data_IF_526767262521
#
_entry.id   IF_526767262521
#
_cell.length_a   1.000
_cell.length_b   1.000
_cell.length_c   1.000
_cell.angle_alpha   90.00
_cell.angle_beta   90.00
_cell.angle_gamma   90.00
#
_symmetry.space_group_name_H-M   'P 1'
#
loop_
_entity.id
_entity.type
_entity.pdbx_description
1 polymer ?
#
# COMPACT_ATOMS: atom_id res chain seq x y z
N UNK A 1 30.66 5.77 9.22
CA UNK A 1 29.94 6.94 8.04
C UNK A 1 30.34 8.16 7.56
N UNK A 2 30.60 9.15 8.60
CA UNK A 2 30.87 10.54 8.46
C UNK A 2 32.53 10.55 7.85
N UNK A 3 33.22 9.19 7.59
CA UNK A 3 34.74 8.94 7.30
C UNK A 3 34.41 9.17 6.05
N UNK A 4 33.16 8.15 5.66
CA UNK A 4 33.27 7.99 4.11
C UNK A 4 32.64 9.25 3.41
N UNK A 5 31.98 10.04 4.19
CA UNK A 5 31.48 11.32 3.60
C UNK A 5 32.69 12.67 3.42
N UNK A 6 33.40 12.33 4.19
CA UNK A 6 34.56 13.18 3.98
C UNK A 6 35.46 12.42 3.27
N UNK A 7 35.56 11.23 2.96
CA UNK A 7 36.49 10.79 1.74
C UNK A 7 35.55 11.13 0.49
N UNK A 8 34.41 10.89 0.50
CA UNK A 8 33.76 11.35 -1.02
C UNK A 8 33.78 12.77 -1.06
N UNK A 9 33.60 13.84 -0.66
CA UNK A 9 33.50 15.50 -0.60
C UNK A 9 35.45 15.42 -1.07
N UNK A 10 36.43 14.81 -0.82
CA UNK A 10 37.39 15.08 -0.88
C UNK A 10 38.06 14.24 -2.22
N UNK A 11 37.34 13.36 -2.85
CA UNK A 11 37.69 12.56 -4.02
C UNK A 11 36.80 13.50 -5.12
N UNK A 12 35.50 13.76 -4.84
CA UNK A 12 35.14 14.68 -5.36
C UNK A 12 36.06 16.08 -6.03
N UNK A 13 36.22 17.06 -5.20
CA UNK A 13 36.57 17.90 -4.76
C UNK A 13 38.07 18.26 -4.06
N UNK A 14 38.95 17.52 -4.62
CA UNK A 14 40.77 17.23 -4.60
C UNK A 14 41.42 18.34 -4.18
N UNK A 15 41.17 19.63 -4.80
CA UNK A 15 41.72 20.37 -5.32
C UNK A 15 41.12 21.59 -4.23
N UNK A 16 40.11 21.59 -3.71
CA UNK A 16 39.28 22.81 -2.55
C UNK A 16 39.05 22.20 -1.71
N UNK A 17 39.25 21.01 -1.26
CA UNK A 17 39.14 20.36 0.04
C UNK A 17 40.41 19.65 0.77
N UNK A 18 41.09 20.26 1.74
CA UNK A 18 41.85 19.14 1.91
C UNK A 18 41.16 18.38 3.22
N UNK A 19 41.97 17.52 3.84
CA UNK A 19 40.86 16.28 4.78
C UNK A 19 40.15 17.01 5.51
N UNK A 20 41.08 18.24 6.40
CA UNK A 20 40.56 19.09 8.09
C UNK A 20 39.37 20.06 7.37
N UNK A 21 39.30 20.51 6.33
CA UNK A 21 38.29 21.04 5.43
C UNK A 21 37.22 20.21 5.10
N UNK A 22 37.52 19.31 4.28
CA UNK A 22 36.37 18.24 4.07
C UNK A 22 35.09 17.77 5.17
N UNK A 23 36.14 17.71 6.51
CA UNK A 23 35.86 17.14 7.76
C UNK A 23 34.49 18.74 8.61
N UNK A 24 35.31 19.64 8.52
CA UNK A 24 34.20 20.88 9.00
C UNK A 24 33.43 21.08 7.90
N UNK A 25 33.53 20.83 6.40
CA UNK A 25 32.14 21.02 5.67
C UNK A 25 31.12 19.59 6.20
N UNK A 26 31.49 18.95 6.46
CA UNK A 26 31.07 17.47 6.96
C UNK A 26 30.08 18.09 8.80
N UNK A 27 30.78 18.58 9.13
CA UNK A 27 30.09 18.88 10.64
C UNK A 27 29.42 19.81 10.03
N UNK A 28 29.69 20.98 9.34
CA UNK A 28 29.03 21.93 9.07
C UNK A 28 27.39 21.91 8.40
N UNK A 29 27.29 20.82 7.92
CA UNK A 29 26.09 20.08 7.25
C UNK A 29 25.43 19.52 7.99
N UNK A 30 25.74 18.72 9.48
CA UNK A 30 24.97 18.06 10.49
C UNK A 30 24.61 19.04 11.74
N UNK A 31 25.17 20.59 11.78
CA UNK A 31 24.54 21.38 12.40
C UNK A 31 25.87 21.88 13.59
N UNK A 32 26.79 21.51 12.98
CA UNK A 32 28.04 20.90 14.20
C UNK A 32 29.38 21.62 13.69
N UNK A 33 30.64 22.16 14.55
CA UNK A 33 31.88 22.89 14.10
C UNK A 33 32.50 21.81 14.19
N UNK A 34 32.83 20.89 14.36
CA UNK A 34 33.76 20.09 14.26
C UNK A 34 32.89 18.35 14.45
N UNK A 35 33.92 17.38 13.72
CA UNK A 35 34.18 16.18 13.57
C UNK A 35 35.40 15.92 13.52
N UNK A 36 35.39 14.95 14.79
CA UNK A 36 36.68 14.09 15.18
C UNK A 36 36.83 13.18 14.07
N UNK A 37 37.72 12.79 13.28
CA UNK A 37 37.96 11.89 12.36
C UNK A 37 38.29 10.23 12.97
N UNK A 38 38.82 10.39 14.50
CA UNK A 38 39.44 9.36 15.08
C UNK A 38 38.01 8.54 15.92
N UNK A 39 36.95 9.51 16.33
CA UNK A 39 36.26 8.88 17.14
C UNK A 39 34.46 9.10 16.24
N UNK A 40 35.02 9.50 15.00
CA UNK A 40 33.62 10.04 14.50
C UNK A 40 32.51 11.12 15.21
N UNK A 41 32.94 11.69 16.38
CA UNK A 41 31.84 12.12 16.68
C UNK A 41 31.24 14.05 16.59
N UNK A 42 30.60 14.53 15.96
CA UNK A 42 30.24 15.23 15.97
C UNK A 42 30.06 16.46 17.01
N UNK A 43 30.76 17.17 17.43
CA UNK A 43 30.87 18.11 18.52
C UNK A 43 30.61 19.42 18.40
N UNK A 44 30.61 20.62 19.37
CA UNK A 44 30.47 22.07 19.10
C UNK A 44 29.11 22.14 18.69
N UNK A 45 27.87 21.90 18.79
CA UNK A 45 26.88 22.42 17.91
C UNK A 45 27.17 23.78 17.64
N UNK A 46 26.34 24.19 16.59
CA UNK A 46 26.42 25.67 16.11
C UNK A 46 24.96 26.54 16.21
N UNK A 47 24.60 27.20 17.39
CA UNK A 47 23.73 28.46 17.50
C UNK A 47 22.83 28.76 15.87
N UNK A 48 21.54 28.62 15.78
CA UNK A 48 21.17 29.08 13.99
C UNK A 48 21.22 27.85 13.39
N UNK A 49 21.54 26.72 13.38
CA UNK A 49 22.04 25.73 12.29
C UNK A 49 21.09 24.93 13.02
N UNK A 50 20.55 24.02 11.89
CA UNK A 50 19.35 23.31 12.24
C UNK A 50 19.94 21.33 12.12
N UNK A 51 19.56 20.53 12.90
CA UNK A 51 20.26 19.56 13.70
C UNK A 51 19.33 18.93 12.16
N UNK A 52 20.43 17.69 11.70
CA UNK A 52 19.76 16.62 10.89
C UNK A 52 20.49 15.18 11.27
N UNK A 53 19.66 14.22 11.27
CA UNK A 53 19.64 13.16 10.95
C UNK A 53 21.31 12.68 10.67
N UNK A 54 21.37 11.64 11.24
CA UNK A 54 22.50 10.80 10.56
C UNK A 54 22.30 9.92 9.43
N UNK A 55 23.44 10.02 8.25
CA UNK A 55 23.32 9.72 7.33
C UNK A 55 22.05 8.53 6.82
N UNK A 56 23.03 6.71 7.92
CA UNK A 56 22.08 5.81 8.12
C UNK A 56 20.79 6.11 8.51
N UNK A 57 20.49 6.98 9.57
CA UNK A 57 19.02 7.31 9.83
C UNK A 57 17.80 7.76 8.88
N UNK A 58 18.47 9.04 7.76
CA UNK A 58 18.33 9.51 7.09
C UNK A 58 17.70 8.36 5.85
N UNK A 59 18.11 7.78 5.51
CA UNK A 59 17.89 6.51 4.49
C UNK A 59 17.07 5.97 4.74
N UNK A 60 16.94 5.47 5.90
CA UNK A 60 15.58 4.94 6.68
C UNK A 60 14.03 5.78 6.81
N UNK A 61 14.37 6.73 6.27
CA UNK A 61 13.45 7.84 6.64
C UNK A 61 12.62 7.81 5.03
N UNK A 62 11.10 8.10 5.24
CA UNK A 62 10.26 8.58 3.79
C UNK A 62 11.56 9.86 2.93
N UNK A 63 11.01 9.83 1.56
CA UNK A 63 11.77 10.97 0.83
C UNK A 63 11.55 11.75 0.84
N UNK A 64 10.02 12.14 1.40
CA UNK A 64 9.71 13.57 1.65
C UNK A 64 11.52 14.41 3.19
N UNK A 65 11.09 13.41 3.89
CA UNK A 65 12.10 13.33 4.88
C UNK A 65 13.33 13.17 4.81
N UNK A 66 13.78 12.33 3.64
CA UNK A 66 14.94 12.65 3.59
C UNK A 66 15.66 13.58 2.83
N UNK A 67 14.76 14.38 1.49
CA UNK A 67 14.59 15.00 0.91
C UNK A 67 14.80 16.37 1.81
N UNK A 68 14.01 16.57 2.72
CA UNK A 68 14.10 17.62 4.01
C UNK A 68 15.43 17.52 4.87
N UNK A 69 16.06 16.75 4.86
CA UNK A 69 17.27 16.69 5.51
C UNK A 69 18.54 16.94 4.63
N UNK A 70 18.02 16.48 3.35
CA UNK A 70 19.41 17.13 2.36
C UNK A 70 19.33 18.42 1.95
N UNK A 71 18.13 18.86 2.22
CA UNK A 71 17.77 20.39 1.94
C UNK A 71 18.34 21.36 3.16
N UNK A 72 18.25 20.54 4.44
CA UNK A 72 18.68 21.06 5.93
C UNK A 72 20.31 21.49 5.96
N UNK A 73 20.94 19.72 5.08
CA UNK A 73 22.03 20.08 5.23
C UNK A 73 22.88 21.62 4.23
N UNK A 74 21.99 21.49 3.03
CA UNK A 74 22.81 22.25 1.89
C UNK A 74 22.14 23.69 2.50
N UNK A 75 20.80 24.00 3.54
CA UNK A 75 20.79 25.12 3.85
C UNK A 75 22.30 25.66 5.29
N UNK A 76 22.57 24.37 6.16
CA UNK A 76 23.83 24.68 7.66
C UNK A 76 24.59 25.08 6.71
N UNK A 77 24.88 25.00 5.31
CA UNK A 77 26.23 25.02 4.76
C UNK A 77 26.09 26.85 3.83
N UNK A 78 24.65 27.41 3.57
CA UNK A 78 24.52 28.67 3.03
C UNK A 78 24.22 29.60 3.82
N UNK A 79 24.52 29.43 4.96
CA UNK A 79 23.89 30.33 6.19
C UNK A 79 25.07 30.68 6.74
N UNK A 80 25.20 32.53 6.27
CA UNK A 80 26.30 33.22 5.94
C UNK A 80 27.21 33.76 7.34
N UNK A 81 25.85 33.72 8.35
CA UNK A 81 25.94 34.11 9.59
C UNK A 81 27.73 33.60 10.14
N UNK A 82 28.02 32.69 9.66
CA UNK A 82 29.17 31.58 10.09
C UNK A 82 30.24 31.64 9.26
N UNK A 83 31.65 31.14 9.65
CA UNK A 83 32.59 30.96 8.72
C UNK A 83 31.82 30.23 7.31
N UNK A 84 32.75 30.27 6.42
CA UNK A 84 32.21 29.95 4.86
C UNK A 84 33.14 28.57 4.63
N UNK A 85 32.62 27.59 5.03
CA UNK A 85 33.54 26.27 4.88
C UNK A 85 33.10 25.29 3.40
N UNK A 86 32.50 26.19 2.75
CA UNK A 86 32.49 25.89 1.00
C UNK A 86 33.85 25.90 0.49
N UNK A 87 34.57 26.21 0.71
CA UNK A 87 35.50 26.30 -0.23
C UNK A 87 35.54 26.84 -1.71
N UNK A 88 34.61 27.77 -1.81
CA UNK A 88 33.80 27.74 -3.21
C UNK A 88 33.01 26.99 -3.64
N UNK A 89 32.91 26.05 -3.85
CA UNK A 89 31.74 24.61 -3.93
C UNK A 89 30.62 25.49 -3.57
N UNK A 90 29.73 25.05 -4.71
CA UNK A 90 28.36 24.97 -4.26
C UNK A 90 27.46 23.99 -3.44
N UNK A 91 26.97 24.47 -1.90
CA UNK A 91 26.49 23.88 -0.86
C UNK A 91 25.92 22.67 -1.20
N UNK A 92 24.91 22.61 -2.19
CA UNK A 92 24.18 21.57 -2.70
C UNK A 92 25.03 20.23 -4.10
N UNK A 93 26.20 20.70 -4.33
CA UNK A 93 27.31 20.05 -4.73
C UNK A 93 28.25 19.09 -3.42
N UNK A 94 28.31 20.03 -2.64
CA UNK A 94 28.97 19.17 -1.33
C UNK A 94 28.19 18.16 -1.06
N UNK A 95 26.75 18.81 -0.57
CA UNK A 95 25.79 17.83 0.32
C UNK A 95 25.86 16.24 -1.21
N UNK A 96 25.24 16.88 -2.07
CA UNK A 96 25.68 15.54 -3.25
C UNK A 96 26.98 14.42 -3.31
N UNK A 97 27.77 14.91 -3.21
CA UNK A 97 29.02 14.28 -3.08
C UNK A 97 29.50 13.85 -2.02
N UNK A 98 28.78 14.43 -0.58
CA UNK A 98 28.93 13.44 0.50
C UNK A 98 28.30 12.27 0.77
N UNK A 99 26.79 12.26 0.03
CA UNK A 99 26.54 11.45 -0.57
C UNK A 99 26.33 10.50 -1.71
N UNK A 100 27.79 10.81 -2.37
CA UNK A 100 28.16 9.80 -3.45
C UNK A 100 27.63 9.98 -4.63
N UNK A 101 26.76 10.93 -4.99
CA UNK A 101 26.32 11.31 -6.29
C UNK A 101 26.54 12.44 -7.51
N UNK A 102 26.58 12.68 -8.70
CA UNK A 102 27.51 13.31 -9.52
C UNK A 102 27.02 14.88 -9.34
N UNK A 103 26.02 15.07 -8.73
CA UNK A 103 25.26 16.35 -8.68
C UNK A 103 23.56 16.31 -7.67
N UNK A 104 23.07 17.47 -7.45
CA UNK A 104 22.17 17.28 -6.58
C UNK A 104 20.90 16.89 -6.76
N UNK A 105 20.18 17.11 -8.19
CA UNK A 105 19.07 17.06 -8.89
C UNK A 105 19.57 14.79 -9.41
N UNK A 106 20.59 14.33 -9.27
CA UNK A 106 20.64 13.19 -8.86
C UNK A 106 20.59 12.18 -7.62
N UNK A 107 21.00 12.71 -6.76
CA UNK A 107 20.64 13.14 -5.27
C UNK A 107 19.01 12.85 -5.27
N UNK A 108 18.83 14.42 -5.99
CA UNK A 108 16.74 14.19 -5.25
C UNK A 108 16.26 13.04 -5.90
N UNK A 109 16.83 12.79 -7.33
CA UNK A 109 16.16 11.80 -8.75
C UNK A 109 16.12 10.27 -7.77
N UNK A 110 17.26 10.11 -7.06
CA UNK A 110 17.56 9.08 -6.49
C UNK A 110 16.57 8.82 -5.34
N UNK A 111 16.30 9.77 -4.05
CA UNK A 111 15.50 10.19 -3.18
C UNK A 111 13.90 9.80 -3.78
N UNK A 112 13.78 10.20 -4.71
CA UNK A 112 12.66 10.31 -5.49
C UNK A 112 12.03 8.78 -5.85
N UNK A 113 13.37 8.05 -6.61
CA UNK A 113 13.09 6.76 -7.26
C UNK A 113 12.99 5.82 -6.66
N UNK A 114 13.18 5.59 -4.96
CA UNK A 114 12.72 4.69 -4.23
C UNK A 114 11.71 4.14 -4.37
N UNK A 115 11.29 2.79 -5.04
CA UNK A 115 10.68 2.20 -6.00
C UNK A 115 9.60 1.30 -4.72
N UNK A 116 9.20 2.25 -4.26
CA UNK A 116 8.32 1.24 -2.58
C UNK A 116 6.78 0.04 -4.38
N UNK A 117 7.11 -0.64 -4.48
CA UNK A 117 6.06 -1.47 -5.11
C UNK A 117 4.99 -2.15 -4.20
N UNK A 118 3.67 -1.47 -4.48
CA UNK A 118 2.62 -2.16 -3.33
C UNK A 118 2.16 -3.84 -3.52
N UNK A 119 2.73 -4.16 -4.60
CA UNK A 119 2.32 -5.85 -4.83
C UNK A 119 3.72 -6.72 -4.49
N UNK A 120 4.77 -5.98 -3.73
CA UNK A 120 6.06 -7.01 -3.03
C UNK A 120 5.22 -7.85 -2.14
N UNK A 121 6.00 -8.96 -2.26
CA UNK A 121 5.80 -9.66 -1.11
C UNK A 121 6.58 -9.44 0.35
N UNK A 122 7.41 -8.75 -0.15
CA UNK A 122 8.77 -8.26 0.84
C UNK A 122 8.35 -7.53 1.95
N UNK A 123 7.75 -8.16 3.06
CA UNK A 123 7.67 -7.13 4.34
C UNK A 123 8.26 -6.27 4.74
N UNK A 124 9.21 -6.16 4.71
CA UNK A 124 10.26 -4.55 4.83
C UNK A 124 9.90 -3.93 3.69
N UNK A 125 9.75 -4.40 2.45
CA UNK A 125 9.14 -2.65 1.90
C UNK A 125 7.56 -2.25 1.98
N UNK A 126 6.38 -3.86 2.35
CA UNK A 126 5.33 -3.39 2.47
C UNK A 126 5.29 -2.17 3.92
N UNK A 127 6.38 -2.97 5.03
CA UNK A 127 6.57 -1.75 6.20
C UNK A 127 6.69 -0.79 5.79
N UNK A 128 8.06 -0.08 5.06
CA UNK A 128 7.91 1.27 4.50
C UNK A 128 6.74 2.09 3.56
N UNK A 129 6.37 0.91 2.73
CA UNK A 129 4.86 1.84 2.07
C UNK A 129 4.07 1.82 3.12
N UNK A 130 3.46 1.33 4.27
CA UNK A 130 2.81 1.82 5.32
C UNK A 130 3.44 3.12 6.05
N UNK A 131 4.19 2.76 6.43
CA UNK A 131 5.21 3.94 7.18
C UNK A 131 5.19 5.25 5.90
N UNK A 132 5.44 5.06 4.81
CA UNK A 132 5.69 6.29 3.53
C UNK A 132 4.44 6.78 4.07
N UNK A 133 3.30 6.13 3.32
CA UNK A 133 1.99 6.76 3.19
C UNK A 133 0.85 6.52 3.99
N UNK A 134 1.24 6.41 5.19
CA UNK A 134 0.26 5.91 6.22
C UNK A 134 -0.66 5.24 6.29
N UNK A 135 -0.78 4.14 5.28
CA UNK A 135 -1.61 3.26 5.28
C UNK A 135 -1.53 1.84 4.45
N UNK A 136 -1.87 0.46 4.79
CA UNK A 136 -1.48 -0.43 4.58
C UNK A 136 -1.53 -0.83 2.73
N UNK A 137 -0.55 -1.36 1.99
CA UNK A 137 -0.75 -1.52 0.92
C UNK A 137 -2.11 -2.14 0.59
N UNK A 138 -2.75 -2.50 -1.17
CA UNK A 138 -3.50 -3.57 -1.46
C UNK A 138 -3.17 -4.60 -1.08
N UNK A 139 -2.37 -5.14 -1.38
CA UNK A 139 -1.78 -6.73 -1.07
C UNK A 139 -2.00 -7.07 0.25
N UNK A 140 -1.88 -6.07 1.12
CA UNK A 140 -2.53 -6.34 2.67
C UNK A 140 -3.78 -6.17 3.24
N UNK A 141 -4.61 -5.06 2.36
CA UNK A 141 -5.76 -5.05 3.15
C UNK A 141 -7.26 -5.69 2.35
N UNK A 142 -6.66 -6.02 1.08
CA UNK A 142 -7.16 -6.88 0.57
C UNK A 142 -7.50 -8.51 0.91
N UNK A 143 -5.83 -8.86 0.63
CA UNK A 143 -5.51 -10.27 0.22
C UNK A 143 -5.02 -10.96 2.07
N UNK A 144 -5.43 -10.27 2.89
CA UNK A 144 -4.58 -10.52 4.38
C UNK A 144 -3.65 -10.63 4.61
N UNK A 145 -2.48 -10.12 3.68
CA UNK A 145 -1.26 -10.37 3.99
C UNK A 145 -0.54 -9.75 5.15
N UNK A 146 -0.07 -10.51 6.04
CA UNK A 146 0.70 -10.18 7.06
C UNK A 146 0.12 -8.90 8.04
N UNK A 147 -1.54 -8.89 8.07
CA UNK A 147 -2.38 -8.19 8.90
C UNK A 147 -3.19 -9.06 9.67
N UNK A 148 -3.73 -8.36 10.48
CA UNK A 148 -5.04 -9.26 11.43
C UNK A 148 -6.17 -8.61 11.29
N UNK A 149 -5.90 -7.06 11.24
CA UNK A 149 -7.47 -6.19 10.62
C UNK A 149 -8.45 -6.63 9.37
N UNK A 150 -9.50 -6.48 9.83
CA UNK A 150 -10.35 -6.50 8.59
C UNK A 150 -11.24 -5.62 8.23
N UNK A 151 -11.25 -5.43 6.59
CA UNK A 151 -11.68 -4.86 5.98
C UNK A 151 -13.70 -4.42 5.39
N UNK A 152 -13.57 -3.14 5.40
CA UNK A 152 -14.66 -2.75 4.95
C UNK A 152 -14.80 -1.82 4.00
N UNK A 153 -15.25 -1.95 2.44
CA UNK A 153 -15.20 -1.16 1.17
C UNK A 153 -16.71 -0.96 1.38
N UNK A 154 -16.78 0.63 1.16
CA UNK A 154 -17.89 1.30 0.70
C UNK A 154 -18.12 1.63 -1.01
N UNK A 155 -18.72 1.19 -1.20
CA UNK A 155 -18.77 1.95 -3.13
C UNK A 155 -20.53 1.71 -3.29
N UNK A 156 -20.79 2.79 -3.54
CA UNK A 156 -22.46 2.00 -4.13
C UNK A 156 -22.64 1.50 -5.12
N UNK A 157 -21.39 1.76 -6.43
CA UNK A 157 -21.23 1.40 -7.51
C UNK A 157 -20.87 -0.32 -7.74
N UNK A 158 -21.82 -1.04 -7.45
CA UNK A 158 -21.31 -2.31 -7.79
C UNK A 158 -20.50 -2.82 -8.62
N UNK A 159 -20.74 -2.08 -9.72
CA UNK A 159 -19.52 -2.79 -11.13
C UNK A 159 -17.91 -2.30 -10.80
N UNK A 160 -18.07 -0.84 -10.06
CA UNK A 160 -16.72 -0.54 -9.75
C UNK A 160 -16.15 -1.28 -8.55
N UNK A 161 -17.09 -1.80 -7.61
CA UNK A 161 -16.57 -2.24 -6.40
C UNK A 161 -16.00 -3.95 -6.75
N UNK A 162 -16.38 -4.20 -7.75
CA UNK A 162 -16.01 -5.98 -8.41
C UNK A 162 -14.68 -5.68 -8.87
N UNK A 163 -14.97 -4.31 -9.77
CA UNK A 163 -13.80 -4.21 -10.47
C UNK A 163 -12.48 -3.74 -10.04
N UNK A 164 -12.36 -3.28 -9.35
CA UNK A 164 -11.41 -2.80 -8.02
C UNK A 164 -10.97 -4.06 -7.31
N UNK A 165 -11.67 -4.64 -6.63
CA UNK A 165 -11.40 -6.36 -6.30
C UNK A 165 -10.85 -7.51 -7.25
N UNK A 166 -11.27 -7.25 -8.46
CA UNK A 166 -10.99 -8.21 -9.61
C UNK A 166 -9.56 -7.66 -9.87
N UNK A 167 -9.30 -6.37 -10.14
CA UNK A 167 -8.24 -5.36 -10.53
C UNK A 167 -7.24 -6.46 -9.24
N UNK A 168 -7.16 -6.02 -8.30
CA UNK A 168 -6.42 -6.40 -6.93
C UNK A 168 -5.48 -7.47 -7.39
N UNK A 169 -6.72 -8.26 -7.41
CA UNK A 169 -6.20 -10.15 -7.18
C UNK A 169 -5.70 -9.96 -8.10
N UNK A 170 -5.59 -9.41 -9.79
CA UNK A 170 -4.92 -9.78 -10.79
C UNK A 170 -3.59 -8.96 -10.52
N UNK A 171 -3.19 -8.00 -10.00
CA UNK A 171 -2.10 -7.10 -9.69
C UNK A 171 -1.08 -7.88 -8.97
N UNK A 172 -1.50 -8.30 -8.45
CA UNK A 172 -0.69 -8.80 -6.39
C UNK A 172 -0.29 -10.47 -7.15
N UNK A 173 0.89 -10.55 -6.41
CA UNK A 173 1.39 -12.02 -6.29
C UNK A 173 0.10 -13.02 -5.90
N UNK A 174 -0.12 -13.78 -5.88
CA UNK A 174 -0.91 -14.82 -4.85
C UNK A 174 -0.12 -16.01 -4.17
N UNK A 175 0.86 -16.00 -4.10
CA UNK A 175 2.02 -17.63 -4.16
C UNK A 175 2.02 -17.21 -2.00
N UNK A 176 1.50 -18.67 -1.72
CA UNK A 176 1.42 -18.12 -0.08
C UNK A 176 -0.05 -17.65 0.68
N UNK A 177 -0.87 -17.15 -0.52
CA UNK A 177 -2.02 -16.96 -0.05
C UNK A 177 -3.18 -17.73 -0.88
N UNK A 178 -4.18 -17.68 -0.18
CA UNK A 178 -6.01 -18.63 -0.85
C UNK A 178 -6.82 -17.32 -0.08
N UNK A 179 -7.48 -16.73 -1.17
CA UNK A 179 -9.20 -15.91 -1.33
C UNK A 179 -9.85 -16.54 -1.71
N UNK A 180 -11.01 -16.46 -1.01
CA UNK A 180 -12.30 -17.31 -1.53
C UNK A 180 -13.29 -15.89 -1.69
N UNK A 181 -13.79 -15.44 -3.00
CA UNK A 181 -14.47 -14.23 -3.36
C UNK A 181 -16.19 -14.97 -3.80
N UNK A 182 -16.83 -14.61 -2.36
CA UNK A 182 -18.40 -14.89 -2.93
C UNK A 182 -19.48 -13.64 -3.17
N UNK A 183 -19.91 -13.75 -4.40
CA UNK A 183 -20.70 -13.32 -5.17
C UNK A 183 -22.21 -13.42 -5.16
N UNK A 184 -22.81 -12.89 -5.65
CA UNK A 184 -24.39 -12.99 -6.14
C UNK A 184 -24.76 -12.26 -7.15
N UNK A 185 -24.25 -11.87 -7.62
CA UNK A 185 -24.79 -11.74 -9.32
C UNK A 185 -23.72 -13.22 -9.86
N UNK A 186 -24.85 -13.26 -11.01
CA UNK A 186 -23.93 -14.45 -12.05
C UNK A 186 -23.00 -14.36 -12.71
N UNK A 187 -23.08 -13.18 -13.39
CA UNK A 187 -21.64 -12.61 -14.04
C UNK A 187 -20.37 -12.09 -13.51
N UNK A 188 -20.49 -11.87 -12.10
CA UNK A 188 -19.73 -11.70 -11.18
C UNK A 188 -18.46 -12.52 -10.88
N UNK A 189 -18.17 -13.16 -12.37
CA UNK A 189 -16.48 -13.95 -12.09
C UNK A 189 -15.86 -12.94 -13.37
N UNK A 190 -16.82 -12.71 -14.61
CA UNK A 190 -16.58 -12.54 -16.12
C UNK A 190 -15.04 -11.77 -16.67
N UNK A 191 -14.86 -10.87 -15.55
CA UNK A 191 -13.64 -10.12 -15.83
C UNK A 191 -12.46 -10.78 -15.22
N UNK A 192 -12.51 -11.60 -14.14
CA UNK A 192 -11.31 -12.14 -13.70
C UNK A 192 -11.15 -13.41 -14.35
N UNK A 193 -12.48 -14.00 -14.98
CA UNK A 193 -11.92 -14.99 -15.87
C UNK A 193 -10.95 -14.91 -17.32
N UNK A 194 -11.56 -14.05 -17.79
CA UNK A 194 -10.71 -13.29 -18.78
C UNK A 194 -9.04 -13.08 -18.54
N UNK A 195 -9.12 -12.75 -17.27
CA UNK A 195 -7.92 -11.46 -17.08
C UNK A 195 -6.98 -12.62 -16.38
N UNK A 196 -7.38 -13.55 -15.72
CA UNK A 196 -7.13 -14.55 -14.85
C UNK A 196 -7.03 -16.07 -15.33
N UNK A 197 -5.95 -16.97 -16.02
CA UNK A 197 -6.36 -17.80 -16.28
C UNK A 197 -6.07 -19.03 -14.93
N UNK A 198 -5.98 -18.52 -13.85
CA UNK A 198 -5.87 -19.54 -12.41
C UNK A 198 -7.17 -19.43 -11.57
N UNK A 199 -8.08 -18.65 -11.94
CA UNK A 199 -9.01 -18.39 -10.64
C UNK A 199 -10.38 -19.47 -11.25
N UNK A 200 -10.38 -20.25 -9.83
CA UNK A 200 -11.54 -21.32 -9.65
C UNK A 200 -12.83 -20.70 -9.81
N UNK A 201 -13.59 -20.72 -10.39
CA UNK A 201 -15.18 -20.94 -10.09
C UNK A 201 -15.61 -21.69 -9.75
N UNK A 202 -16.79 -21.38 -9.17
CA UNK A 202 -18.04 -22.18 -8.44
C UNK A 202 -19.42 -21.39 -8.13
N UNK A 203 -20.03 -22.54 -9.11
CA UNK A 203 -21.87 -22.07 -9.07
C UNK A 203 -22.69 -22.44 -8.71
N UNK A 204 -23.07 -22.05 -7.20
CA UNK A 204 -23.83 -23.29 -6.91
C UNK A 204 -24.39 -22.61 -5.40
N UNK A 205 -24.79 -23.49 -5.06
CA UNK A 205 -25.84 -23.05 -2.95
C UNK A 205 -24.66 -23.18 -2.07
N UNK A 206 -24.19 -22.43 -0.94
CA UNK A 206 -23.48 -22.84 -0.04
C UNK A 206 -24.48 -24.24 0.89
N UNK A 207 -23.98 -25.25 0.27
CA UNK A 207 -24.98 -26.10 1.02
C UNK A 207 -23.77 -27.47 2.03
N UNK A 208 -23.78 -28.48 2.44
CA UNK A 208 -23.75 -29.44 2.87
C UNK A 208 -22.63 -30.01 1.86
N UNK A 209 -22.36 -29.96 0.36
CA UNK A 209 -21.64 -30.35 -0.37
C UNK A 209 -20.70 -29.44 -0.78
N UNK A 210 -21.18 -28.23 -1.10
CA UNK A 210 -19.89 -26.75 -0.99
C UNK A 210 -18.60 -26.98 -0.95
N UNK A 211 -17.78 -27.43 0.22
CA UNK A 211 -16.82 -27.61 0.84
C UNK A 211 -16.27 -27.99 0.07
N UNK A 212 -16.69 -29.31 -0.28
CA UNK A 212 -15.81 -30.55 -0.91
C UNK A 212 -15.72 -30.16 -2.33
N UNK A 213 -16.70 -29.68 -3.01
CA UNK A 213 -16.76 -29.12 -4.64
C UNK A 213 -15.76 -27.85 -4.52
N UNK A 214 -16.20 -27.02 -4.00
CA UNK A 214 -15.16 -25.89 -3.67
C UNK A 214 -13.60 -25.94 -3.61
N UNK A 215 -12.95 -26.71 -2.52
CA UNK A 215 -11.92 -27.52 -2.71
C UNK A 215 -11.66 -28.07 -3.68
N UNK A 216 -12.51 -28.88 -4.31
CA UNK A 216 -12.00 -29.46 -5.67
C UNK A 216 -12.02 -28.84 -6.87
N UNK A 217 -12.75 -27.69 -6.92
CA UNK A 217 -12.35 -26.71 -7.83
C UNK A 217 -11.18 -26.08 -8.04
N UNK A 218 -11.11 -25.43 -6.58
CA UNK A 218 -9.88 -24.38 -6.54
C UNK A 218 -8.31 -25.25 -6.67
N UNK A 219 -8.25 -26.74 -6.23
CA UNK A 219 -7.05 -27.23 -5.97
C UNK A 219 -5.99 -26.92 -5.62
N UNK A 220 -4.83 -26.53 -6.52
CA UNK A 220 -3.88 -26.32 -5.77
C UNK A 220 -3.64 -24.30 -6.39
N UNK A 221 -5.15 -23.59 -7.09
CA UNK A 221 -5.35 -22.36 -7.15
C UNK A 221 -5.13 -22.00 -6.14
N UNK A 222 -5.51 -20.39 -6.01
CA UNK A 222 -5.31 -19.44 -5.34
C UNK A 222 -6.28 -19.01 -4.91
N UNK A 223 -7.50 -18.27 -6.10
CA UNK A 223 -8.75 -17.94 -5.53
C UNK A 223 -9.72 -19.03 -5.86
N UNK A 224 -10.72 -18.37 -5.44
CA UNK A 224 -12.01 -18.93 -5.28
C UNK A 224 -13.47 -18.06 -5.97
N UNK A 225 -13.67 -17.72 -6.79
CA UNK A 225 -14.90 -17.45 -6.85
C UNK A 225 -16.37 -17.75 -6.80
N UNK A 226 -17.33 -17.77 -5.61
CA UNK A 226 -18.41 -18.35 -5.53
C UNK A 226 -19.42 -17.59 -6.15
N UNK A 227 -19.95 -18.36 -7.14
CA UNK A 227 -21.49 -17.46 -7.59
C UNK A 227 -22.15 -17.75 -6.79
N UNK A 228 -22.96 -17.22 -6.20
CA UNK A 228 -23.99 -17.77 -5.39
C UNK A 228 -25.95 -17.42 -5.22
N UNK A 229 -26.89 -17.97 -5.28
CA UNK A 229 -28.20 -17.45 -5.08
C UNK A 229 -28.25 -15.82 -4.31
N UNK A 230 -28.95 -14.91 -4.74
CA UNK A 230 -29.03 -14.16 -4.36
C UNK A 230 -30.09 -14.40 -3.55
N UNK A 231 -29.90 -14.66 -2.47
CA UNK A 231 -30.43 -14.59 -0.85
C UNK A 231 -30.18 -14.24 0.52
N UNK A 232 -30.33 -13.82 1.26
CA UNK A 232 -29.95 -13.40 3.11
C UNK A 232 -28.68 -14.40 2.96
N UNK A 233 -27.62 -13.99 3.30
CA UNK A 233 -26.49 -14.87 3.91
C UNK A 233 -26.26 -14.27 5.12
N UNK A 234 -25.29 -15.14 6.14
CA UNK A 234 -25.07 -14.77 7.54
C UNK A 234 -23.74 -15.05 7.09
N UNK A 235 -22.97 -14.01 7.57
CA UNK A 235 -21.41 -13.64 7.48
C UNK A 235 -20.88 -14.98 8.44
N UNK A 236 -21.30 -15.07 9.44
CA UNK A 236 -20.43 -16.81 10.11
C UNK A 236 -21.09 -17.72 9.28
N UNK A 237 -21.63 -18.24 8.76
CA UNK A 237 -21.76 -18.83 7.88
C UNK A 237 -20.47 -19.12 6.70
N UNK A 238 -20.73 -18.31 5.90
CA UNK A 238 -19.81 -17.58 5.11
C UNK A 238 -18.39 -18.18 5.41
N UNK A 239 -17.93 -17.53 7.29
CA UNK A 239 -16.38 -17.97 7.33
C UNK A 239 -16.62 -19.19 7.59
N UNK A 240 -17.28 -20.28 8.39
CA UNK A 240 -17.45 -21.70 8.51
C UNK A 240 -17.73 -22.82 7.27
N UNK A 241 -18.08 -21.90 6.22
CA UNK A 241 -17.94 -23.29 4.90
C UNK A 241 -16.09 -22.87 3.92
N UNK A 242 -16.25 -21.44 4.13
CA UNK A 242 -14.89 -21.56 3.39
C UNK A 242 -13.67 -21.67 4.46
N UNK A 243 -13.55 -21.67 5.80
CA UNK A 243 -12.35 -21.60 6.55
C UNK A 243 -11.66 -22.49 6.03
N UNK A 244 -11.95 -24.02 6.18
CA UNK A 244 -10.83 -24.95 5.77
C UNK A 244 -10.20 -24.50 4.46
N UNK A 245 -11.09 -23.86 3.13
CA UNK A 245 -10.49 -24.07 1.73
C UNK A 245 -9.41 -22.87 1.84
N UNK A 246 -9.31 -21.59 3.11
CA UNK A 246 -8.51 -20.71 2.72
C UNK A 246 -7.81 -21.51 4.08
N UNK A 247 -7.33 -21.93 5.09
CA UNK A 247 -6.46 -22.35 5.70
C UNK A 247 -5.39 -23.07 5.11
N UNK A 248 -5.69 -23.95 4.23
CA UNK A 248 -4.86 -25.32 3.41
C UNK A 248 -3.47 -23.99 2.62
N UNK A 249 -2.42 -24.41 2.47
CA UNK A 249 -1.06 -23.93 2.60
C UNK A 249 -1.09 -22.61 2.06
N UNK A 250 -1.66 -21.61 2.97
CA UNK A 250 -1.43 -19.59 2.81
C UNK A 250 -0.74 -19.64 4.34
N UNK A 251 0.47 -19.65 4.22
CA UNK A 251 1.18 -19.24 5.36
C UNK A 251 0.96 -17.41 5.43
N UNK A 252 0.83 -16.76 3.75
CA UNK A 252 0.91 -15.69 3.86
C UNK A 252 0.27 -14.85 3.86
N UNK A 253 -1.62 -14.88 3.40
CA UNK A 253 -2.36 -14.53 3.64
C UNK A 253 -4.11 -15.58 3.48
N UNK A 254 -4.75 -15.03 3.86
CA UNK A 254 -5.89 -16.12 3.65
C UNK A 254 -7.31 -14.94 3.84
N UNK A 255 -7.74 -14.62 2.75
CA UNK A 255 -9.41 -13.84 2.42
C UNK A 255 -10.14 -14.22 1.76
N UNK A 256 -10.98 -14.02 2.82
CA UNK A 256 -12.73 -14.20 2.45
C UNK A 256 -13.27 -12.75 2.06
N UNK A 257 -13.92 -12.65 1.07
CA UNK A 257 -14.01 -11.18 0.06
C UNK A 257 -15.97 -11.40 -0.01
N UNK A 258 -16.38 -10.36 0.74
CA UNK A 258 -17.95 -10.38 0.79
C UNK A 258 -17.99 -9.75 -0.28
N UNK A 259 -18.89 -9.80 -1.01
CA UNK A 259 -19.30 -8.87 -2.74
C UNK A 259 -20.70 -9.40 -2.40
N UNK A 260 -21.93 -9.33 -1.71
CA UNK A 260 -22.93 -9.41 -1.59
C UNK A 260 -23.91 -8.40 -1.11
N UNK A 261 -25.09 -8.82 -2.50
CA UNK A 261 -26.07 -7.72 -2.36
C UNK A 261 -27.07 -7.76 -0.97
N UNK A 262 -27.15 -8.91 -0.48
CA UNK A 262 -28.52 -8.99 0.88
C UNK A 262 -27.23 -9.85 1.89
N UNK A 263 -26.62 -9.19 2.46
CA UNK A 263 -25.79 -9.59 3.46
C UNK A 263 -26.51 -9.36 5.18
N UNK A 264 -26.92 -10.50 5.78
CA UNK A 264 -27.49 -10.56 6.50
C UNK A 264 -26.75 -9.33 7.83
N UNK A 265 -27.28 -8.60 8.29
CA UNK A 265 -26.52 -7.40 9.27
C UNK A 265 -26.95 -7.62 11.62
N UNK A 266 -26.81 -8.85 11.33
CA UNK A 266 -27.41 -9.12 12.80
C UNK A 266 -26.19 -9.21 13.44
N UNK A 267 -26.06 -8.02 14.31
CA UNK A 267 -24.91 -8.17 15.47
C UNK A 267 -23.96 -9.38 15.65
N UNK A 268 -25.49 -10.26 16.42
CA UNK A 268 -25.18 -11.22 16.96
C UNK A 268 -24.09 -12.58 16.02
N UNK A 269 -24.79 -12.46 14.43
CA UNK A 269 -24.13 -13.02 13.52
C UNK A 269 -22.90 -12.28 13.29
N UNK A 270 -22.47 -10.79 13.32
CA UNK A 270 -21.35 -10.32 13.06
C UNK A 270 -20.05 -10.77 13.51
N UNK A 271 -20.68 -10.62 15.18
CA UNK A 271 -19.51 -10.53 16.67
C UNK A 271 -18.97 -12.13 16.31
N UNK A 272 -20.00 -13.05 15.98
CA UNK A 272 -19.37 -14.58 15.70
C UNK A 272 -18.92 -14.27 14.64
N UNK A 273 -19.06 -13.97 13.94
CA UNK A 273 -18.12 -14.10 12.20
C UNK A 273 -16.94 -13.58 12.75
N UNK A 274 -16.87 -12.23 12.88
CA UNK A 274 -15.36 -11.58 13.22
C UNK A 274 -14.56 -12.35 14.03
N UNK A 275 -14.84 -12.79 15.23
CA UNK A 275 -14.28 -13.58 16.38
C UNK A 275 -14.11 -14.87 15.68
N UNK A 276 -14.55 -15.89 14.94
CA UNK A 276 -14.50 -16.80 14.11
C UNK A 276 -13.00 -16.51 13.42
N UNK A 277 -13.42 -15.84 12.28
CA UNK A 277 -12.29 -15.21 11.04
C UNK A 277 -11.06 -15.05 12.00
N UNK A 278 -11.13 -14.14 12.88
CA UNK A 278 -9.82 -13.74 13.69
C UNK A 278 -9.18 -15.06 14.33
N UNK A 279 -9.78 -16.16 15.08
CA UNK A 279 -9.45 -17.28 15.62
C UNK A 279 -8.90 -18.04 14.60
N UNK A 280 -8.89 -18.07 13.39
CA UNK A 280 -8.40 -18.78 12.12
C UNK A 280 -7.37 -18.56 11.11
N UNK A 281 -7.58 -16.75 11.43
CA UNK A 281 -6.36 -16.61 10.93
C UNK A 281 -6.87 -15.88 9.28
N UNK A 282 -8.03 -15.78 9.18
CA UNK A 282 -8.76 -15.22 7.68
C UNK A 282 -9.38 -13.34 8.01
N UNK A 283 -8.41 -13.04 6.92
CA UNK A 283 -9.48 -11.21 6.86
C UNK A 283 -10.24 -11.67 6.25
N UNK A 284 -11.56 -11.06 6.94
CA UNK A 284 -12.62 -10.58 6.02
C UNK A 284 -12.67 -9.37 5.53
N UNK A 285 -13.27 -9.54 4.10
CA UNK A 285 -13.52 -8.32 3.38
C UNK A 285 -14.72 -8.15 3.04
N UNK A 286 -15.47 -6.78 3.77
CA UNK A 286 -16.93 -7.14 3.19
C UNK A 286 -17.40 -5.64 2.58
N UNK A 287 -17.78 -6.02 1.19
CA UNK A 287 -18.27 -5.04 0.48
C UNK A 287 -19.29 -4.50 0.83
N UNK A 288 -19.88 -3.15 0.69
CA UNK A 288 -21.47 -2.53 1.07
C UNK A 288 -21.46 -1.43 -0.35
N UNK A 289 -22.46 -1.84 -0.59
CA UNK A 289 -23.30 -0.69 -1.28
C UNK A 289 -23.75 0.90 -0.65
N UNK A 290 -24.24 0.83 0.89
CA UNK A 290 -25.01 1.31 1.56
C UNK A 290 -23.79 1.20 2.88
N UNK A 291 -23.76 2.58 3.41
CA UNK A 291 -23.05 2.38 4.58
C UNK A 291 -23.70 1.54 5.89
N UNK A 292 -22.85 1.39 6.89
CA UNK A 292 -23.32 0.26 7.89
C UNK A 292 -22.70 0.73 9.04
N UNK A 293 -23.27 1.38 9.84
CA UNK A 293 -22.50 1.36 11.32
C UNK A 293 -22.45 0.22 12.11
N UNK A 294 -23.26 -1.46 11.63
CA UNK A 294 -22.61 -1.97 12.42
C UNK A 294 -21.39 -2.95 11.89
N UNK A 295 -21.32 -2.84 10.87
CA UNK A 295 -20.01 -3.40 10.46
C UNK A 295 -18.87 -2.32 10.43
N UNK A 296 -18.86 -1.50 10.55
CA UNK A 296 -17.76 -0.36 10.94
C UNK A 296 -17.34 -0.39 11.90
N UNK A 297 -18.23 -0.56 13.03
CA UNK A 297 -17.68 -0.62 14.49
C UNK A 297 -16.38 -2.09 14.54
N UNK A 298 -17.04 -3.22 13.57
CA UNK A 298 -16.05 -4.13 13.88
C UNK A 298 -14.88 -4.84 12.36
N UNK A 299 -14.50 -3.53 11.77
CA UNK A 299 -13.12 -3.50 11.38
C UNK A 299 -12.03 -2.57 11.64
N UNK A 300 -11.02 -2.80 11.59
CA UNK A 300 -10.05 -1.93 11.42
C UNK A 300 -9.61 -1.01 10.34
N UNK A 301 -9.87 -1.38 8.87
CA UNK A 301 -9.55 -1.16 7.97
C UNK A 301 -11.46 -0.26 6.85
N UNK A 302 -10.99 0.63 6.98
CA UNK A 302 -12.25 0.85 6.08
C UNK A 302 -11.64 1.51 4.65
N UNK A 303 -12.17 1.52 4.00
CA UNK A 303 -11.95 2.28 2.15
C UNK A 303 -13.42 2.73 1.78
N UNK A 304 -13.61 3.99 1.71
CA UNK A 304 -14.53 4.77 0.84
C UNK A 304 -14.29 5.17 -0.38
N UNK A 305 -15.07 4.98 -1.41
CA UNK A 305 -14.50 5.16 -2.54
C UNK A 305 -15.71 6.63 -3.53
N UNK A 306 -16.85 6.65 -2.75
CA UNK A 306 -17.97 7.78 -3.22
C UNK A 306 -19.02 7.33 -2.39
N UNK A 307 -19.23 8.41 -2.16
CA UNK A 307 -21.08 8.42 -1.44
C UNK A 307 -21.91 9.84 -1.90
N UNK A 308 -23.14 9.91 -2.23
CA UNK A 308 -23.82 11.07 -2.14
C UNK A 308 -23.85 11.63 -0.88
N UNK A 309 -24.67 13.20 -0.72
CA UNK A 309 -24.80 14.00 0.09
C UNK A 309 -26.21 13.66 0.93
N UNK A 310 -26.80 12.89 0.17
CA UNK A 310 -28.26 12.59 0.97
C UNK A 310 -28.16 11.71 1.99
N UNK A 311 -26.88 11.37 2.65
CA UNK A 311 -27.11 10.50 3.69
C UNK A 311 -27.48 10.87 5.35
N UNK A 312 -28.28 10.20 5.52
CA UNK A 312 -29.35 10.34 6.70
C UNK A 312 -28.31 9.63 7.85
N UNK A 313 -27.96 10.40 8.45
CA UNK A 313 -26.95 10.56 9.83
C UNK A 313 -27.72 9.23 10.08
N UNK A 314 -26.30 8.70 10.67
CA UNK A 314 -26.82 7.33 11.70
C UNK A 314 -25.86 7.15 12.76
N UNK A 315 -24.93 7.00 11.97
CA UNK A 315 -23.55 6.74 12.90
C UNK A 315 -22.67 8.15 12.84
N UNK A 316 -22.41 8.73 13.76
CA UNK A 316 -21.43 10.34 13.90
C UNK A 316 -19.90 10.14 13.04
N UNK A 317 -19.46 8.82 13.73
CA UNK A 317 -18.03 8.42 13.40
C UNK A 317 -18.09 8.44 11.86
N UNK A 318 -18.77 7.42 11.41
CA UNK A 318 -18.75 6.87 10.22
C UNK A 318 -19.04 8.40 9.00
N UNK A 319 -20.10 8.59 9.54
CA UNK A 319 -20.91 9.79 8.87
C UNK A 319 -19.74 10.73 8.87
N UNK A 320 -19.06 11.24 9.89
CA UNK A 320 -18.38 12.45 9.65
C UNK A 320 -17.18 12.04 8.41
N UNK A 321 -16.49 10.69 8.04
CA UNK A 321 -15.25 9.82 7.13
C UNK A 321 -16.45 10.16 5.74
N UNK A 322 -17.27 9.90 5.61
CA UNK A 322 -18.23 9.76 4.41
C UNK A 322 -18.40 11.17 4.33
N UNK A 323 -18.89 11.99 5.04
CA UNK A 323 -18.67 13.79 4.67
C UNK A 323 -17.52 14.09 4.15
N UNK A 324 -16.29 13.88 4.53
CA UNK A 324 -14.93 13.86 4.32
C UNK A 324 -14.79 13.46 2.97
N UNK A 325 -14.84 12.45 2.19
CA UNK A 325 -14.66 11.82 1.42
C UNK A 325 -15.30 12.60 0.35
N UNK A 326 -16.36 12.68 0.18
CA UNK A 326 -17.71 13.47 -0.77
C UNK A 326 -16.94 13.90 -1.65
N UNK A 327 -16.36 14.83 -1.52
CA UNK A 327 -15.68 16.09 -2.55
C UNK A 327 -14.77 15.59 -3.34
N UNK A 328 -13.53 14.28 -2.59
CA UNK A 328 -12.76 14.03 -3.15
C UNK A 328 -12.65 12.67 -3.92
N UNK A 329 -13.40 11.56 -3.10
CA UNK A 329 -13.28 10.42 -3.67
C UNK A 329 -14.29 10.18 -4.63
N UNK A 330 -14.10 8.99 -5.52
CA UNK A 330 -15.03 8.14 -6.72
C UNK A 330 -14.04 8.15 -7.88
N UNK A 331 -14.54 8.01 -9.24
CA UNK A 331 -14.17 8.14 -10.30
C UNK A 331 -14.13 9.04 -11.01
N UNK A 332 -13.01 9.53 -11.13
CA UNK A 332 -12.31 11.05 -11.41
C UNK A 332 -11.35 10.72 -12.52
N UNK A 333 -10.90 11.08 -13.81
CA UNK A 333 -9.85 11.30 -15.02
C UNK A 333 -9.48 10.05 -15.04
N UNK A 334 -10.34 8.84 -15.15
CA UNK A 334 -9.81 7.35 -14.74
C UNK A 334 -9.08 6.43 -14.03
N UNK A 335 -8.97 7.28 -13.07
CA UNK A 335 -8.67 6.87 -11.51
C UNK A 335 -9.68 6.66 -10.75
N UNK A 336 -9.79 5.50 -10.24
CA UNK A 336 -10.41 5.82 -8.77
C UNK A 336 -9.89 5.92 -7.39
N UNK A 337 -10.25 6.97 -6.79
CA UNK A 337 -10.02 7.77 -6.30
C UNK A 337 -10.91 7.37 -4.39
N UNK A 338 -10.10 7.08 -3.76
CA UNK A 338 -10.65 6.32 -2.30
C UNK A 338 -9.88 6.94 -1.09
N UNK A 339 -10.88 7.40 -0.03
CA UNK A 339 -10.16 7.52 1.56
C UNK A 339 -9.74 6.13 1.91
N UNK A 340 -8.95 6.12 2.49
CA UNK A 340 -8.40 4.92 3.29
C UNK A 340 -8.76 5.34 4.88
N UNK A 341 -9.11 5.05 6.14
CA UNK A 341 -9.02 5.22 7.13
C UNK A 341 -9.05 3.74 8.09
N UNK A 342 -7.89 4.16 9.11
CA UNK A 342 -7.77 3.11 10.31
C UNK A 342 -7.74 4.11 11.26
N UNK A 343 -7.93 3.57 12.79
CA UNK A 343 -7.65 3.78 14.12
C UNK A 343 -6.35 4.19 13.85
N UNK A 344 -5.15 3.97 13.90
CA UNK A 344 -3.69 4.22 13.55
C UNK A 344 -3.30 5.11 12.27
N UNK A 345 -3.69 5.26 11.77
CA UNK A 345 -3.62 6.08 10.74
C UNK A 345 -4.42 7.33 10.23
N UNK A 346 -5.63 7.33 10.89
CA UNK A 346 -6.66 8.80 10.31
C UNK A 346 -7.33 8.64 8.77
N UNK A 347 -7.28 9.18 8.13
CA UNK A 347 -8.39 9.48 7.07
C UNK A 347 -6.93 9.96 6.01
N UNK A 348 -6.74 8.73 5.38
CA UNK A 348 -5.66 9.06 4.02
C UNK A 348 -5.98 9.05 2.38
N UNK A 349 -6.03 9.50 1.53
CA UNK A 349 -6.43 9.66 0.21
C UNK A 349 -5.81 9.40 -0.40
N UNK A 350 -6.30 8.07 -1.21
CA UNK A 350 -5.21 7.57 -2.19
C UNK A 350 -5.90 7.51 -3.43
N UNK A 351 -5.65 6.91 -4.52
CA UNK A 351 -6.19 7.29 -5.97
C UNK A 351 -5.37 6.20 -6.74
N UNK A 352 -5.90 4.88 -7.43
CA UNK A 352 -5.29 4.26 -8.23
C UNK A 352 -6.09 4.34 -9.65
N UNK A 353 -5.71 4.16 -10.65
CA UNK A 353 -5.75 3.30 -11.93
C UNK A 353 -6.55 2.10 -11.58
N UNK A 354 -7.69 2.27 -12.97
CA UNK A 354 -8.19 1.41 -13.65
C UNK A 354 -7.69 0.79 -14.42
N UNK A 355 -7.47 -0.37 -14.56
CA UNK A 355 -6.68 -1.15 -16.30
C UNK A 355 -8.11 -0.65 -16.99
N UNK A 356 -8.02 -0.10 -18.01
CA UNK A 356 -9.21 0.16 -19.14
C UNK A 356 -9.41 -1.04 -19.55
N UNK A 357 -11.11 -1.35 -20.05
CA UNK A 357 -11.71 -2.61 -20.17
C UNK A 357 -11.26 -2.85 -21.82
N UNK A 358 -10.38 -2.62 -22.23
CA UNK A 358 -10.32 -2.22 -23.38
C UNK A 358 -9.73 -3.95 -24.14
N UNK A 359 -10.60 -4.23 -24.95
CA UNK A 359 -10.76 -5.73 -25.60
C UNK A 359 -9.66 -5.39 -26.61
N UNK A 360 -8.46 -4.71 -26.55
CA UNK A 360 -7.33 -4.85 -27.63
C UNK A 360 -6.20 -5.36 -27.08
N UNK A 361 -6.18 -6.01 -25.47
CA UNK A 361 -5.13 -6.92 -24.70
C UNK A 361 -5.41 -8.68 -25.55
N UNK A 362 -5.40 -8.76 -26.89
CA UNK A 362 -5.63 -10.10 -27.37
C UNK A 362 -3.73 -9.75 -26.57
N UNK A 363 -3.87 -10.76 -26.33
CA UNK A 363 -2.31 -11.33 -25.39
C UNK A 363 -1.17 -11.20 -26.63
N UNK A 364 0.02 -10.64 -26.87
CA UNK A 364 1.02 -11.08 -27.47
C UNK A 364 0.81 -12.25 -28.19
N UNK A 365 0.72 -13.31 -27.53
CA UNK A 365 0.81 -14.94 -27.75
C UNK A 365 -0.30 -15.05 -28.99
N UNK A 366 -1.50 -14.61 -28.04
CA UNK A 366 -2.68 -14.35 -29.17
C UNK A 366 -2.90 -13.87 -30.76
N UNK A 367 -1.91 -12.68 -30.51
CA UNK A 367 -1.27 -11.85 -32.10
C UNK A 367 -0.41 -12.77 -32.62
N UNK A 368 0.40 -13.40 -32.32
CA UNK A 368 0.99 -14.47 -32.67
C UNK A 368 0.45 -15.59 -33.12
N UNK A 369 -0.24 -16.51 -32.80
CA UNK A 369 -0.85 -17.41 -33.42
C UNK A 369 -1.79 -16.81 -34.44
N UNK A 370 -2.93 -15.76 -34.27
CA UNK A 370 -3.53 -15.29 -35.47
C UNK A 370 -2.27 -15.10 -36.74
N UNK A 371 -0.63 -14.84 -36.42
CA UNK A 371 -0.53 -14.14 -37.66
C UNK A 371 0.52 -15.88 -38.77
N UNK A 372 0.47 -16.60 -37.07
CA UNK A 372 1.00 -18.38 -37.49
C UNK A 372 -0.12 -18.83 -38.43
N UNK A 373 -1.44 -18.86 -37.98
CA UNK A 373 -2.79 -18.97 -39.11
C UNK A 373 -2.81 -18.41 -40.10
N UNK A 374 -2.34 -17.66 -40.39
CA UNK A 374 -2.84 -16.74 -41.87
C UNK A 374 -1.98 -16.94 -42.95
N UNK A 375 -1.38 -18.14 -42.95
CA UNK A 375 -0.24 -18.55 -44.39
C UNK A 375 -0.98 -19.95 -44.18
#
# INVERSE_FOLDING_TARGET
>A
MLDKQVARLKAKYPTEFTTEQAAMAVARAYGYRKLDLQTLELSDPVDGLQYVRPYGEMLKADVHHQVMDFMRMALNLSLSAHEDVRQGVPERNIVAAMCGFSNFDALMSYAHSDPLDPNTTDRAILGKFKERYGYYAPIQFLLGRYIHEHCLIIQPDAEKAQRFVDQEITLNPLSGSRIAIIRDDPQGADWLSVMTRNTAIYKGRLDNGYRAAAAAKLGKGHVLVSLVPQTAYKLSDLVEHNASILTVNAPDGRALIVDLANLSLDTADLDKAFALATKKNIHVVVVVRQPNAELWKRVGIRLIFGFDLDIQESYLDMDKYLGYSAPYVGFKRGKMQFMYQSEESGARFAAMNLIPDDQKTKSLLERLRGAIRGR
#
